data_IF_530079325854
#
_entry.id   IF_530079325854
#
_cell.length_a   1.000
_cell.length_b   1.000
_cell.length_c   1.000
_cell.angle_alpha   90.00
_cell.angle_beta   90.00
_cell.angle_gamma   90.00
#
_symmetry.space_group_name_H-M   'P 1'
#
loop_
_entity.id
_entity.type
_entity.pdbx_description
1 polymer ?
#
# COMPACT_ATOMS: atom_id res chain seq x y z
N UNK A 1 3.31 -50.58 18.37
CA UNK A 1 4.33 -50.33 17.47
C UNK A 1 4.56 -49.20 16.50
N UNK A 2 2.54 -49.72 15.40
CA UNK A 2 2.51 -48.99 14.10
C UNK A 2 2.06 -47.32 14.18
N UNK A 3 2.01 -46.76 15.42
CA UNK A 3 1.76 -45.25 15.38
C UNK A 3 2.54 -44.41 15.64
N UNK A 4 3.88 -45.06 16.06
CA UNK A 4 5.54 -44.09 15.80
C UNK A 4 6.11 -44.21 14.77
N UNK A 5 5.79 -44.62 13.76
CA UNK A 5 6.23 -44.67 12.56
C UNK A 5 5.78 -43.09 11.78
N UNK A 6 4.74 -43.58 11.91
CA UNK A 6 3.75 -43.06 11.22
C UNK A 6 4.50 -41.24 11.58
N UNK A 7 4.07 -40.87 12.91
CA UNK A 7 4.83 -39.81 13.53
C UNK A 7 6.28 -39.58 13.18
N UNK A 8 7.73 -40.11 12.66
CA UNK A 8 8.66 -40.15 12.34
C UNK A 8 8.54 -39.75 11.19
N UNK A 9 7.94 -40.48 9.78
CA UNK A 9 7.74 -40.31 8.80
C UNK A 9 7.25 -38.84 8.54
N UNK A 10 6.38 -38.19 9.13
CA UNK A 10 5.83 -37.05 9.12
C UNK A 10 6.65 -36.20 9.79
N UNK A 11 7.85 -36.07 10.40
CA UNK A 11 8.87 -35.20 11.13
C UNK A 11 9.76 -35.13 10.02
N UNK A 12 10.43 -36.14 8.80
CA UNK A 12 10.91 -36.26 8.21
C UNK A 12 10.56 -35.31 6.81
N UNK A 13 9.12 -35.80 6.41
CA UNK A 13 8.14 -35.30 5.65
C UNK A 13 8.33 -33.13 5.72
N UNK A 14 8.01 -32.84 6.93
CA UNK A 14 7.62 -31.15 7.70
C UNK A 14 9.37 -30.88 7.30
N UNK A 15 10.68 -31.54 7.93
CA UNK A 15 11.90 -30.92 7.40
C UNK A 15 12.46 -30.93 5.91
N UNK A 16 11.73 -31.44 5.15
CA UNK A 16 12.18 -31.39 3.48
C UNK A 16 11.48 -30.27 3.11
N UNK A 17 10.09 -30.00 3.30
CA UNK A 17 9.35 -28.66 2.76
C UNK A 17 10.24 -27.43 3.26
N UNK A 18 10.91 -27.10 4.78
CA UNK A 18 11.46 -26.71 4.83
C UNK A 18 12.67 -26.10 3.84
N UNK A 19 13.34 -27.12 3.57
CA UNK A 19 14.41 -27.01 2.99
C UNK A 19 14.08 -26.38 1.57
N UNK A 20 12.87 -26.65 0.77
CA UNK A 20 13.01 -26.30 -0.90
C UNK A 20 12.99 -24.72 -1.08
N UNK A 21 12.35 -24.03 0.25
CA UNK A 21 11.99 -22.43 0.45
C UNK A 21 13.60 -21.91 0.63
N UNK A 22 14.27 -22.65 1.38
CA UNK A 22 15.23 -21.56 1.24
C UNK A 22 15.95 -22.16 0.30
N UNK A 23 16.35 -22.84 -0.31
CA UNK A 23 17.28 -22.87 -1.59
C UNK A 23 16.79 -22.20 -2.86
N UNK A 24 15.82 -21.75 -2.87
CA UNK A 24 15.26 -20.14 -4.20
C UNK A 24 15.88 -18.95 -3.70
N UNK A 25 15.66 -18.72 -2.38
CA UNK A 25 16.08 -17.24 -1.79
C UNK A 25 17.43 -17.07 -2.30
N UNK A 26 18.44 -18.31 -1.95
CA UNK A 26 19.74 -18.09 -1.94
C UNK A 26 20.37 -17.94 -3.58
N UNK A 27 19.68 -17.94 -4.62
CA UNK A 27 19.73 -17.52 -5.99
C UNK A 27 19.76 -16.03 -6.58
N UNK A 28 18.63 -15.59 -5.49
CA UNK A 28 18.10 -13.96 -5.64
C UNK A 28 19.07 -13.47 -5.14
N UNK A 29 19.55 -13.77 -3.90
CA UNK A 29 20.65 -13.06 -2.77
C UNK A 29 21.87 -13.42 -3.80
N UNK A 30 22.71 -13.72 -4.80
CA UNK A 30 23.80 -14.15 -4.90
C UNK A 30 23.36 -13.33 -5.93
N UNK A 31 22.38 -13.31 -7.20
CA UNK A 31 22.21 -12.40 -8.38
C UNK A 31 22.07 -10.76 -7.84
N UNK A 32 21.23 -10.50 -6.63
CA UNK A 32 21.79 -8.88 -6.15
C UNK A 32 22.88 -9.02 -5.09
N UNK A 33 23.99 -9.63 -4.68
CA UNK A 33 25.21 -9.57 -4.62
C UNK A 33 26.42 -8.88 -5.79
N UNK A 34 26.07 -9.69 -6.62
CA UNK A 34 26.66 -9.71 -7.95
C UNK A 34 26.48 -8.59 -8.35
N UNK A 35 25.39 -8.24 -8.90
CA UNK A 35 24.75 -6.80 -8.82
C UNK A 35 25.51 -5.21 -8.33
N UNK A 36 25.33 -5.51 -6.86
CA UNK A 36 25.95 -4.65 -6.03
C UNK A 36 27.51 -4.64 -5.76
N UNK A 37 27.98 -5.49 -6.12
CA UNK A 37 29.34 -5.63 -6.53
C UNK A 37 29.74 -5.13 -8.02
N UNK A 38 29.04 -5.01 -8.96
CA UNK A 38 29.19 -4.50 -10.34
C UNK A 38 28.98 -2.82 -9.94
N UNK A 39 27.55 -2.49 -9.56
CA UNK A 39 26.93 -1.05 -9.39
C UNK A 39 27.57 -0.07 -8.10
N UNK A 40 28.61 -0.92 -7.24
CA UNK A 40 29.27 0.02 -5.86
C UNK A 40 30.18 1.02 -6.39
N UNK A 41 31.11 0.22 -7.21
CA UNK A 41 31.95 2.02 -7.56
C UNK A 41 31.39 3.11 -8.42
N UNK A 42 30.51 2.94 -9.50
CA UNK A 42 29.98 3.95 -9.97
C UNK A 42 28.51 4.61 -9.47
N UNK A 43 28.24 3.96 -8.08
CA UNK A 43 27.26 4.59 -7.15
C UNK A 43 28.05 5.65 -5.93
N UNK A 44 29.31 5.13 -6.14
CA UNK A 44 30.05 5.46 -4.94
C UNK A 44 29.93 5.23 -3.80
N UNK A 45 29.61 3.34 -3.50
CA UNK A 45 29.26 3.04 -2.12
C UNK A 45 30.62 2.22 -1.76
N UNK A 46 30.53 1.90 -0.34
CA UNK A 46 31.43 1.62 -0.03
C UNK A 46 31.23 0.30 0.70
N UNK A 47 32.27 -0.71 0.36
CA UNK A 47 32.51 -1.87 0.84
C UNK A 47 30.87 -2.13 1.98
N UNK A 48 31.25 -1.84 3.22
CA UNK A 48 30.11 -2.02 4.38
C UNK A 48 28.99 -1.33 3.87
N UNK A 49 28.51 -1.23 2.43
CA UNK A 49 26.95 -0.56 2.47
C UNK A 49 26.25 -1.36 1.85
N UNK A 50 27.21 -3.02 0.94
CA UNK A 50 26.46 -3.50 0.53
C UNK A 50 26.82 -4.81 0.54
N UNK A 51 27.67 -5.09 2.12
CA UNK A 51 27.39 -6.48 2.44
C UNK A 51 26.49 -6.92 3.07
N UNK A 52 25.06 -5.70 3.73
CA UNK A 52 24.45 -6.18 4.54
C UNK A 52 23.18 -5.68 4.36
N UNK A 53 21.98 -6.69 3.37
CA UNK A 53 20.98 -6.38 2.55
C UNK A 53 19.95 -7.53 2.56
N UNK A 54 18.89 -7.34 2.62
CA UNK A 54 17.86 -8.37 2.35
C UNK A 54 16.94 -8.44 1.10
N UNK A 55 16.74 -9.58 0.43
CA UNK A 55 15.63 -9.06 -0.41
C UNK A 55 14.62 -10.05 0.35
N UNK A 56 13.65 -8.46 -0.18
CA UNK A 56 12.21 -8.44 0.34
C UNK A 56 11.61 -9.55 -0.40
N UNK A 57 11.22 -9.64 -1.92
CA UNK A 57 10.62 -10.41 -2.35
C UNK A 57 10.96 -10.46 -3.97
N UNK A 58 10.31 -11.63 -4.01
CA UNK A 58 11.12 -12.02 -6.44
C UNK A 58 9.42 -12.37 -6.59
N UNK A 59 9.61 -12.10 -7.92
CA UNK A 59 8.71 -12.92 -8.60
C UNK A 59 9.32 -13.31 -10.25
N UNK A 60 8.82 -13.84 -10.72
CA UNK A 60 9.15 -13.97 -12.63
C UNK A 60 7.27 -14.00 -13.15
N UNK A 61 7.60 -12.72 -13.77
CA UNK A 61 6.14 -12.41 -14.94
C UNK A 61 5.93 -13.34 -15.94
N UNK A 62 4.52 -14.33 -15.84
CA UNK A 62 4.71 -14.84 -17.02
C UNK A 62 4.21 -14.71 -18.34
N UNK A 63 4.31 -13.34 -18.58
CA UNK A 63 3.92 -13.10 -20.27
C UNK A 63 5.45 -12.96 -20.84
N UNK A 64 6.41 -12.13 -19.98
CA UNK A 64 7.60 -12.08 -19.94
C UNK A 64 8.95 -12.63 -20.21
N UNK A 65 8.53 -13.48 -18.96
CA UNK A 65 9.26 -14.49 -18.57
C UNK A 65 10.86 -13.37 -17.55
N UNK A 66 10.67 -12.33 -17.12
CA UNK A 66 11.47 -11.29 -16.30
C UNK A 66 11.18 -11.40 -14.94
N UNK A 67 12.33 -11.92 -14.66
CA UNK A 67 12.60 -12.25 -13.10
C UNK A 67 12.78 -10.78 -12.50
N UNK A 68 11.87 -10.22 -11.38
CA UNK A 68 11.58 -8.95 -10.40
C UNK A 68 12.32 -9.57 -8.99
N UNK A 69 13.20 -8.39 -8.74
CA UNK A 69 13.73 -8.93 -7.30
C UNK A 69 13.79 -7.70 -6.49
N UNK A 70 13.30 -7.47 -5.16
CA UNK A 70 13.08 -6.58 -4.39
C UNK A 70 14.08 -6.26 -2.90
N UNK A 71 14.67 -5.60 -3.11
CA UNK A 71 15.78 -5.89 -1.83
C UNK A 71 15.90 -4.18 -1.41
N UNK A 72 16.42 -4.40 0.08
CA UNK A 72 16.64 -3.22 1.00
C UNK A 72 17.95 -3.30 1.67
N UNK A 73 18.74 -2.60 1.83
CA UNK A 73 19.72 -2.13 2.39
C UNK A 73 19.46 -2.23 3.75
N UNK A 74 20.39 -3.02 4.40
CA UNK A 74 20.48 -3.59 5.79
C UNK A 74 21.83 -2.75 6.61
N UNK A 75 22.21 -2.78 7.79
CA UNK A 75 23.05 -2.72 8.76
C UNK A 75 23.26 -3.41 10.17
N UNK A 76 24.14 -3.70 10.46
CA UNK A 76 24.05 -4.85 11.39
C UNK A 76 22.76 -5.35 11.79
N UNK A 77 22.63 -5.87 10.72
CA UNK A 77 21.03 -6.57 10.68
C UNK A 77 19.79 -5.99 11.16
N UNK A 78 20.47 -4.43 10.85
CA UNK A 78 18.86 -3.60 11.28
C UNK A 78 18.65 -2.94 9.60
N UNK A 79 17.46 -3.25 8.92
CA UNK A 79 17.11 -2.32 7.72
C UNK A 79 16.93 -0.66 7.96
N UNK A 80 17.46 0.02 6.86
CA UNK A 80 17.32 1.40 6.45
C UNK A 80 16.31 1.74 5.90
N UNK A 81 15.67 2.30 6.55
CA UNK A 81 14.37 2.83 6.00
C UNK A 81 14.69 3.86 4.72
N UNK A 82 13.21 3.38 3.76
CA UNK A 82 13.56 4.04 2.20
C UNK A 82 14.76 3.41 1.54
N UNK A 83 15.21 2.32 1.18
CA UNK A 83 16.30 1.71 0.79
C UNK A 83 15.89 1.05 -0.35
N UNK A 84 14.46 0.65 -0.54
CA UNK A 84 13.92 -0.28 -1.36
C UNK A 84 14.13 -0.16 -2.85
N UNK A 85 14.95 -1.24 -3.06
CA UNK A 85 15.74 -1.38 -4.59
C UNK A 85 15.24 -2.56 -5.64
N UNK A 86 15.26 -2.13 -6.70
CA UNK A 86 14.35 -3.11 -7.31
C UNK A 86 15.74 -3.76 -8.48
N UNK A 87 15.78 -4.65 -9.06
CA UNK A 87 17.04 -5.86 -10.03
C UNK A 87 15.83 -6.50 -11.19
N UNK A 88 15.53 -5.82 -12.44
CA UNK A 88 14.56 -7.01 -12.90
C UNK A 88 16.21 -7.49 -14.34
N UNK A 89 15.51 -8.99 -14.56
CA UNK A 89 16.36 -9.57 -15.13
C UNK A 89 15.41 -10.49 -16.18
N UNK A 90 15.86 -10.63 -17.50
CA UNK A 90 15.74 -11.17 -19.02
C UNK A 90 16.07 -12.58 -18.05
N UNK A 91 15.55 -13.39 -19.41
CA UNK A 91 15.23 -14.80 -19.35
C UNK A 91 16.89 -15.37 -19.41
N UNK A 92 17.55 -14.82 -19.87
CA UNK A 92 18.99 -14.82 -20.59
C UNK A 92 20.01 -14.63 -19.44
N UNK A 93 19.65 -14.11 -18.62
CA UNK A 93 20.97 -13.98 -17.43
C UNK A 93 21.18 -12.15 -17.20
N UNK A 94 20.49 -12.07 -18.32
CA UNK A 94 20.68 -9.97 -18.77
C UNK A 94 20.29 -9.26 -17.69
N UNK A 95 20.84 -8.08 -17.41
CA UNK A 95 20.07 -7.15 -16.20
C UNK A 95 19.33 -6.09 -17.56
N UNK A 96 17.80 -5.79 -17.17
CA UNK A 96 17.04 -5.21 -18.01
C UNK A 96 16.91 -3.86 -17.63
N UNK A 97 16.85 -3.86 -15.97
CA UNK A 97 16.46 -2.23 -15.36
C UNK A 97 16.48 -2.95 -14.03
N UNK A 98 17.22 -1.44 -13.24
CA UNK A 98 17.80 -1.43 -11.55
C UNK A 98 17.27 -0.42 -11.29
N UNK A 99 16.78 -0.24 -9.73
CA UNK A 99 16.90 1.05 -8.76
C UNK A 99 17.57 0.94 -7.60
N UNK A 100 18.27 1.70 -7.39
CA UNK A 100 19.37 1.48 -6.01
C UNK A 100 18.96 2.14 -5.17
N UNK A 101 18.48 2.63 -4.28
CA UNK A 101 18.80 3.56 -2.94
C UNK A 101 19.44 3.70 -2.21
N UNK A 102 20.57 2.60 -2.12
CA UNK A 102 21.25 2.36 -1.09
C UNK A 102 21.76 3.63 -0.23
N UNK A 103 22.52 4.06 0.93
CA UNK A 103 22.81 4.81 1.48
C UNK A 103 24.36 4.31 1.50
N UNK A 104 24.76 5.40 1.10
CA UNK A 104 26.45 5.62 1.07
C UNK A 104 27.10 6.38 2.91
N UNK A 105 28.30 5.58 3.15
CA UNK A 105 29.10 5.86 4.11
C UNK A 105 28.22 5.50 5.34
N UNK A 106 27.27 4.15 5.45
CA UNK A 106 26.65 4.13 6.34
C UNK A 106 27.45 3.96 7.70
N UNK A 107 28.52 2.87 7.79
CA UNK A 107 29.34 3.06 9.00
C UNK A 107 29.31 4.44 9.70
N UNK A 108 29.68 5.63 8.57
CA UNK A 108 30.50 6.92 9.42
C UNK A 108 29.16 7.53 9.75
N UNK A 109 28.48 7.25 9.48
CA UNK A 109 27.13 8.31 9.40
C UNK A 109 26.36 7.71 11.02
N UNK A 110 26.55 6.77 11.73
CA UNK A 110 25.77 6.49 12.67
C UNK A 110 26.64 6.77 14.08
N UNK A 111 25.66 7.75 14.58
CA UNK A 111 25.86 8.46 16.21
C UNK A 111 25.92 7.38 17.37
N UNK A 112 27.47 6.56 17.19
CA UNK A 112 27.51 5.84 18.42
C UNK A 112 28.45 6.30 19.26
N UNK A 113 28.24 7.60 19.99
CA UNK A 113 29.69 8.33 20.89
C UNK A 113 29.06 7.95 22.31
N UNK A 114 27.55 7.45 22.44
CA UNK A 114 27.06 7.81 23.87
C UNK A 114 26.34 6.68 24.18
N UNK A 115 26.56 5.73 24.89
CA UNK A 115 25.76 4.49 25.38
C UNK A 115 24.29 5.29 25.75
N UNK A 116 23.31 5.62 24.87
CA UNK A 116 21.89 6.05 25.63
C UNK A 116 21.29 4.87 25.27
N UNK A 117 20.21 5.21 26.53
CA UNK A 117 19.21 3.72 26.67
C UNK A 117 18.66 3.90 25.63
N UNK A 118 17.96 3.14 24.87
CA UNK A 118 17.29 2.79 23.49
C UNK A 118 16.04 2.33 24.45
N UNK A 119 14.84 3.39 24.08
CA UNK A 119 13.38 2.84 24.23
C UNK A 119 13.03 1.46 23.47
N UNK A 120 12.41 0.33 24.37
CA UNK A 120 11.56 -0.45 23.65
C UNK A 120 9.97 -0.26 23.29
N UNK A 121 9.84 -1.13 22.25
CA UNK A 121 8.65 -0.69 21.36
C UNK A 121 7.73 -0.49 21.90
N UNK A 122 7.01 -0.60 23.28
CA UNK A 122 6.31 -0.57 24.00
C UNK A 122 6.54 0.80 24.66
N UNK A 123 7.13 1.35 25.11
CA UNK A 123 8.00 3.21 25.76
C UNK A 123 8.04 3.92 24.59
N UNK A 124 8.01 3.36 23.09
CA UNK A 124 8.03 4.03 22.06
C UNK A 124 6.60 4.42 21.58
N UNK A 125 6.07 3.57 21.19
CA UNK A 125 4.09 3.10 21.49
C UNK A 125 3.27 4.41 22.51
N UNK A 126 3.81 4.29 23.56
CA UNK A 126 3.59 5.13 24.79
C UNK A 126 3.87 6.63 24.28
N UNK A 127 5.24 6.94 23.73
CA UNK A 127 5.46 8.55 23.28
C UNK A 127 4.64 8.98 21.74
N UNK A 128 4.54 7.65 20.73
CA UNK A 128 3.38 8.08 20.02
C UNK A 128 2.05 8.37 20.48
N UNK A 129 1.54 7.71 21.22
CA UNK A 129 0.38 7.73 21.81
C UNK A 129 -0.22 9.37 22.30
N UNK A 130 1.20 9.88 23.09
CA UNK A 130 1.22 11.00 24.00
C UNK A 130 1.33 12.07 22.44
N UNK A 131 2.16 12.32 21.67
CA UNK A 131 2.23 13.47 20.69
C UNK A 131 1.26 13.44 19.94
N UNK A 132 0.24 12.08 20.07
CA UNK A 132 -0.91 12.09 18.81
C UNK A 132 -2.39 12.49 19.68
N UNK A 133 -1.98 12.95 20.98
CA UNK A 133 -3.12 13.30 21.81
C UNK A 133 -4.24 12.29 22.18
N UNK A 134 -3.92 10.88 21.36
CA UNK A 134 -4.89 10.05 21.39
C UNK A 134 -5.16 9.48 23.01
N UNK A 135 -5.92 9.31 23.28
CA UNK A 135 -6.20 8.74 24.78
C UNK A 135 -6.34 6.73 24.86
N UNK A 136 -5.50 6.37 25.48
CA UNK A 136 -5.39 4.74 25.95
C UNK A 136 -5.87 5.11 27.23
N UNK A 137 -7.08 3.55 27.79
CA UNK A 137 -7.33 3.32 28.78
C UNK A 137 -6.61 1.94 29.36
N UNK A 138 -5.50 1.64 28.83
CA UNK A 138 -4.97 0.33 29.24
C UNK A 138 -3.10 0.44 28.54
N UNK A 139 -2.50 -0.08 29.60
CA UNK A 139 -1.25 -0.25 28.74
C UNK A 139 -0.67 -1.38 27.95
N UNK A 140 0.04 -0.53 26.80
CA UNK A 140 0.62 -1.55 25.52
C UNK A 140 1.41 -2.77 26.63
N UNK A 141 0.83 -3.97 25.62
CA UNK A 141 0.94 -5.30 25.61
C UNK A 141 1.79 -6.26 24.66
N UNK A 142 2.74 -6.86 24.62
CA UNK A 142 3.00 -7.53 23.55
C UNK A 142 2.25 -9.11 23.44
N UNK A 143 1.53 -9.06 22.13
CA UNK A 143 1.06 -9.93 21.59
C UNK A 143 1.98 -11.13 20.84
N UNK A 144 2.93 -10.59 20.12
CA UNK A 144 4.24 -11.34 19.86
C UNK A 144 5.47 -10.42 20.78
N UNK A 145 6.79 -11.19 21.36
CA UNK A 145 7.70 -11.07 21.72
C UNK A 145 8.82 -10.16 20.57
N UNK A 146 9.68 -9.65 20.80
CA UNK A 146 10.35 -8.42 19.95
C UNK A 146 11.36 -9.76 19.85
N UNK A 147 11.77 -10.44 18.33
CA UNK A 147 12.99 -11.20 17.93
C UNK A 147 13.53 -10.28 17.15
N UNK A 148 15.19 -11.26 16.96
CA UNK A 148 15.63 -10.53 15.89
C UNK A 148 16.68 -9.51 16.12
N UNK A 149 17.28 -8.59 15.24
CA UNK A 149 17.77 -7.30 15.69
C UNK A 149 17.33 -6.09 15.38
N UNK A 150 16.56 -6.56 14.50
CA UNK A 150 15.26 -5.58 13.86
C UNK A 150 14.51 -5.55 15.37
N UNK A 151 14.17 -6.24 16.20
CA UNK A 151 12.94 -6.21 17.58
C UNK A 151 11.63 -6.25 17.31
N UNK A 152 11.62 -7.36 15.96
CA UNK A 152 9.87 -7.03 15.02
C UNK A 152 9.19 -7.73 16.01
N UNK A 153 8.16 -7.43 16.45
CA UNK A 153 7.09 -7.50 17.48
C UNK A 153 5.55 -7.01 17.35
N UNK A 154 4.72 -7.85 17.80
CA UNK A 154 3.54 -7.09 17.26
C UNK A 154 2.37 -6.78 18.49
N UNK A 155 2.05 -5.61 19.22
CA UNK A 155 1.91 -5.16 20.34
C UNK A 155 -0.19 -5.40 20.26
N UNK A 156 -0.47 -5.62 21.07
CA UNK A 156 -1.76 -5.85 21.05
C UNK A 156 -2.59 -4.46 20.96
N UNK A 157 -3.31 -4.44 20.10
CA UNK A 157 -4.11 -3.18 19.89
C UNK A 157 -4.90 -2.34 20.82
N UNK A 158 -5.69 -2.64 22.07
CA UNK A 158 -6.11 -2.47 23.10
C UNK A 158 -7.35 -1.01 22.55
N UNK A 159 -7.39 -0.18 23.30
CA UNK A 159 -8.85 0.78 22.54
C UNK A 159 -7.83 1.66 21.99
N UNK A 160 -6.79 1.40 21.71
CA UNK A 160 -5.81 2.78 20.71
C UNK A 160 -5.85 2.64 19.16
N UNK A 161 -5.89 0.91 18.61
CA UNK A 161 -5.98 0.91 16.90
C UNK A 161 -7.23 -0.17 17.00
N UNK A 162 -7.46 -0.14 16.01
CA UNK A 162 -8.22 -1.26 15.16
C UNK A 162 -7.71 -2.25 14.83
N UNK A 163 -6.48 -2.11 14.55
CA UNK A 163 -6.00 -3.69 14.28
C UNK A 163 -4.54 -3.79 15.18
N UNK A 164 -4.21 -4.82 15.65
CA UNK A 164 -2.73 -5.19 16.22
C UNK A 164 -1.49 -4.38 15.85
N UNK A 165 -0.64 -3.93 16.39
CA UNK A 165 0.14 -2.68 16.01
C UNK A 165 1.77 -3.41 16.05
N UNK A 166 2.33 -3.47 14.34
CA UNK A 166 3.44 -3.93 14.28
C UNK A 166 4.37 -2.99 14.32
N UNK A 167 5.60 -3.66 15.59
CA UNK A 167 6.45 -2.53 15.76
C UNK A 167 8.23 -3.44 15.15
N UNK A 168 8.70 -2.35 14.74
CA UNK A 168 10.55 -3.02 14.36
C UNK A 168 11.40 -1.78 14.61
N UNK A 169 12.54 -2.17 14.63
CA UNK A 169 13.77 -0.67 15.08
C UNK A 169 14.14 -0.83 13.46
N UNK A 170 14.37 0.27 12.91
CA UNK A 170 15.12 0.36 11.67
C UNK A 170 15.81 1.66 11.80
N UNK A 171 16.76 1.56 10.82
CA UNK A 171 17.39 3.36 10.62
C UNK A 171 16.79 4.32 9.72
N UNK A 172 16.85 5.10 10.26
CA UNK A 172 16.01 6.40 9.35
C UNK A 172 17.13 7.36 9.14
N UNK A 173 16.88 7.88 7.98
CA UNK A 173 18.53 9.02 7.52
C UNK A 173 17.73 10.12 7.52
N UNK A 174 18.19 11.24 8.12
CA UNK A 174 17.72 12.44 8.49
C UNK A 174 18.86 13.22 8.32
N UNK A 175 18.67 14.47 7.46
CA UNK A 175 19.53 15.70 7.36
C UNK A 175 20.21 16.15 8.24
N UNK A 176 21.58 16.19 8.20
CA UNK A 176 22.60 16.95 8.82
C UNK A 176 22.39 18.21 8.56
N UNK A 177 21.25 19.35 9.48
CA UNK A 177 21.79 20.78 9.29
C UNK A 177 23.18 21.22 9.16
N UNK A 178 23.51 20.72 8.63
CA UNK A 178 25.08 21.76 7.79
C UNK A 178 24.90 22.97 7.87
N UNK A 179 24.78 23.88 8.78
CA UNK A 179 24.73 25.42 8.33
C UNK A 179 25.00 26.28 6.85
N UNK A 180 25.51 25.42 6.12
CA UNK A 180 26.40 25.75 4.63
C UNK A 180 25.02 24.91 3.75
N UNK A 181 23.87 25.70 3.65
CA UNK A 181 23.53 25.23 1.91
C UNK A 181 24.63 24.57 1.22
N UNK A 182 24.06 22.79 1.09
CA UNK A 182 24.90 22.65 -0.33
C UNK A 182 24.26 22.61 -1.51
N UNK A 183 24.96 23.15 -2.29
CA UNK A 183 24.78 23.65 -3.86
C UNK A 183 24.62 21.96 -4.38
N UNK A 184 25.36 21.27 -3.59
CA UNK A 184 25.08 19.46 -5.00
C UNK A 184 24.01 18.92 -3.86
N UNK A 185 22.62 18.73 -4.80
CA UNK A 185 21.54 17.72 -4.08
C UNK A 185 21.89 16.49 -3.49
N UNK A 186 23.20 15.92 -4.02
CA UNK A 186 23.73 14.79 -3.86
C UNK A 186 24.56 15.01 -3.06
N UNK A 187 24.77 15.92 -1.86
CA UNK A 187 25.79 15.99 -0.67
C UNK A 187 24.99 15.89 0.63
N UNK A 188 24.09 16.17 0.60
CA UNK A 188 23.28 16.16 1.88
C UNK A 188 23.80 14.69 2.40
N UNK A 189 24.80 15.02 3.22
CA UNK A 189 25.17 13.24 4.30
C UNK A 189 24.04 13.31 4.97
N UNK A 190 23.43 12.32 5.08
CA UNK A 190 22.38 11.68 6.03
C UNK A 190 23.25 10.87 7.26
N UNK A 191 22.57 11.55 8.46
CA UNK A 191 22.87 10.92 9.30
C UNK A 191 21.85 9.73 9.90
N UNK A 192 22.43 8.99 9.68
CA UNK A 192 21.53 7.48 10.32
C UNK A 192 21.44 7.33 11.94
N UNK A 193 19.77 7.33 12.28
CA UNK A 193 19.21 7.53 13.45
C UNK A 193 18.46 5.99 13.64
N UNK A 194 18.65 5.84 14.57
CA UNK A 194 17.74 4.17 15.18
C UNK A 194 16.70 4.71 15.59
N UNK A 195 15.08 4.03 15.05
CA UNK A 195 14.16 4.60 15.30
C UNK A 195 13.27 3.68 15.36
N UNK A 196 12.29 3.57 16.00
CA UNK A 196 10.62 2.69 16.08
C UNK A 196 9.43 2.49 14.74
N UNK A 197 9.08 2.00 13.63
CA UNK A 197 8.34 2.10 13.04
C UNK A 197 7.29 1.42 13.46
N UNK A 198 5.84 2.12 13.31
CA UNK A 198 4.39 1.52 13.45
C UNK A 198 3.66 2.13 12.46
N UNK A 199 2.57 1.13 12.41
CA UNK A 199 1.35 1.15 11.60
C UNK A 199 0.15 1.19 12.65
N UNK A 200 -0.43 2.33 12.41
CA UNK A 200 -1.31 2.93 13.70
C UNK A 200 -2.53 3.21 13.20
N UNK A 201 -3.71 2.18 13.05
CA UNK A 201 -5.08 2.53 12.59
C UNK A 201 -5.72 3.25 13.96
N UNK A 202 -6.41 4.18 13.72
CA UNK A 202 -7.15 4.87 14.62
C UNK A 202 -8.52 4.28 14.58
N UNK A 203 -9.48 4.40 16.02
CA UNK A 203 -10.95 3.96 16.05
C UNK A 203 -11.45 4.91 15.22
N UNK A 204 -11.28 6.44 15.21
CA UNK A 204 -12.07 7.26 14.58
C UNK A 204 -12.00 6.72 12.87
N UNK A 205 -11.20 5.99 12.05
CA UNK A 205 -11.21 5.24 10.57
C UNK A 205 -10.67 6.37 10.06
N UNK A 206 -10.23 8.03 10.62
CA UNK A 206 -10.19 9.20 9.81
C UNK A 206 -8.27 8.71 9.56
N UNK A 207 -7.79 8.37 10.26
CA UNK A 207 -6.58 7.72 10.02
C UNK A 207 -5.76 6.37 10.09
N UNK A 208 -4.68 6.24 9.48
CA UNK A 208 -4.13 5.26 9.11
C UNK A 208 -2.35 5.51 9.18
N UNK A 209 -1.88 5.69 10.31
CA UNK A 209 -0.49 6.36 10.67
C UNK A 209 0.14 5.48 10.36
N UNK A 210 1.25 6.07 9.50
CA UNK A 210 2.65 4.92 9.22
C UNK A 210 3.76 5.94 10.18
N UNK A 211 4.47 5.91 11.09
CA UNK A 211 5.20 6.59 12.20
C UNK A 211 6.29 6.17 12.17
N UNK A 212 7.59 6.57 12.35
CA UNK A 212 8.39 6.32 13.25
C UNK A 212 9.12 7.36 14.25
N UNK A 213 9.45 6.69 14.99
CA UNK A 213 9.89 7.82 16.38
C UNK A 213 11.28 7.54 16.69
N UNK A 214 11.86 8.29 16.92
CA UNK A 214 13.51 8.08 17.18
C UNK A 214 13.41 7.46 18.47
N UNK A 215 14.47 6.29 18.71
CA UNK A 215 14.04 4.90 19.89
C UNK A 215 15.05 5.15 21.09
N UNK A 216 15.78 7.28 21.11
CA UNK A 216 16.38 7.42 22.12
C UNK A 216 15.40 8.74 22.60
N UNK A 217 14.89 9.43 21.73
CA UNK A 217 14.53 10.46 22.92
C UNK A 217 12.59 10.05 22.60
N UNK A 218 12.06 8.98 22.31
CA UNK A 218 10.62 9.61 21.41
C UNK A 218 10.24 10.38 20.72
N UNK A 219 11.06 11.62 19.77
CA UNK A 219 10.34 12.22 19.49
C UNK A 219 9.99 11.48 17.89
N UNK A 220 8.82 12.12 16.92
CA UNK A 220 8.79 11.94 15.82
C UNK A 220 8.94 12.30 15.04
N UNK A 221 9.98 11.29 14.06
CA UNK A 221 10.35 12.14 13.24
C UNK A 221 9.97 11.69 11.73
N UNK A 222 9.06 11.18 11.81
CA UNK A 222 8.21 10.44 10.49
C UNK A 222 7.12 10.38 11.01
N UNK A 223 6.02 11.20 10.03
CA UNK A 223 4.52 10.57 10.53
C UNK A 223 4.06 10.71 8.97
N UNK A 224 3.23 9.95 8.28
CA UNK A 224 2.54 10.00 6.85
C UNK A 224 0.77 9.35 7.80
N UNK A 225 0.07 10.01 7.10
CA UNK A 225 -1.21 9.05 6.74
C UNK A 225 -1.90 8.09 5.85
N UNK A 226 -1.68 7.31 6.04
CA UNK A 226 -2.48 6.32 4.68
C UNK A 226 -4.06 6.03 4.55
N UNK A 227 -4.07 6.84 5.02
CA UNK A 227 -5.83 7.00 4.40
C UNK A 227 -5.95 8.20 3.44
N UNK A 228 -6.12 7.60 2.27
CA UNK A 228 -6.43 8.32 1.19
C UNK A 228 -7.72 9.30 1.40
N UNK A 229 -7.72 10.80 1.22
CA UNK A 229 -8.62 11.54 1.61
C UNK A 229 -8.55 12.58 0.36
N UNK A 230 -9.75 12.50 -0.53
CA UNK A 230 -9.97 13.76 -1.91
C UNK A 230 -10.51 14.66 -1.09
N UNK A 231 -9.89 15.89 -0.70
CA UNK A 231 -10.77 17.15 -0.06
C UNK A 231 -10.36 18.67 -1.19
N UNK A 232 -11.15 18.89 -1.72
CA UNK A 232 -11.13 19.86 -2.20
C UNK A 232 -10.80 21.38 -1.37
N UNK A 233 -9.25 21.20 -1.48
CA UNK A 233 -8.39 22.05 -0.90
C UNK A 233 -7.11 22.49 -2.60
N UNK A 234 -7.46 24.12 -2.47
CA UNK A 234 -7.00 24.65 -3.66
C UNK A 234 -5.54 24.51 -3.79
N UNK A 235 -5.02 24.69 -5.20
CA UNK A 235 -3.56 24.82 -5.61
C UNK A 235 -2.53 23.68 -5.78
N UNK A 236 -3.03 22.45 -6.72
CA UNK A 236 -2.60 21.98 -7.71
C UNK A 236 -3.71 21.45 -8.62
N UNK A 237 -3.51 21.97 -10.03
CA UNK A 237 -3.45 21.27 -11.40
C UNK A 237 -5.08 20.87 -11.74
N UNK A 238 -6.63 20.62 -10.58
CA UNK A 238 -8.04 20.61 -11.41
C UNK A 238 -8.21 22.12 -11.10
N UNK A 239 -8.28 22.56 -12.01
CA UNK A 239 -9.36 23.85 -11.90
C UNK A 239 -10.55 23.41 -11.95
N UNK A 240 -11.78 23.39 -11.29
CA UNK A 240 -13.53 22.55 -11.05
C UNK A 240 -14.01 24.62 -11.20
N UNK A 241 -14.45 24.74 -12.53
CA UNK A 241 -15.09 25.45 -12.47
C UNK A 241 -16.61 25.89 -11.56
N UNK A 242 -16.08 27.32 -10.37
CA UNK A 242 -17.14 27.54 -9.55
C UNK A 242 -18.68 27.54 -10.02
N UNK A 243 -19.60 26.57 -9.20
CA UNK A 243 -20.69 27.09 -9.38
C UNK A 243 -21.25 26.15 -8.24
N UNK A 244 -20.83 26.32 -7.06
CA UNK A 244 -21.55 26.43 -5.39
C UNK A 244 -22.54 27.21 -4.99
N UNK A 245 -23.38 27.37 -5.94
CA UNK A 245 -24.82 28.22 -4.80
C UNK A 245 -25.22 27.00 -4.29
N UNK A 246 -24.80 26.81 -2.70
CA UNK A 246 -25.85 25.77 -2.16
C UNK A 246 -26.89 25.34 -2.13
N UNK A 247 -27.11 24.64 -2.55
CA UNK A 247 -29.14 24.26 -2.67
C UNK A 247 -29.05 24.06 -1.14
N UNK A 248 -29.62 25.19 -0.27
CA UNK A 248 -30.31 24.93 0.92
C UNK A 248 -31.25 23.95 0.18
N UNK A 249 -31.66 23.19 0.86
CA UNK A 249 -32.83 21.71 1.58
C UNK A 249 -34.02 23.11 1.42
N UNK A 250 -34.99 23.16 0.62
CA UNK A 250 -36.26 23.50 0.35
C UNK A 250 -37.17 23.55 -1.11
N UNK A 251 -37.07 22.63 -1.55
CA UNK A 251 -37.79 22.71 -2.47
C UNK A 251 -38.79 21.28 -2.78
N UNK A 252 -40.14 21.49 -2.34
CA UNK A 252 -41.19 20.47 -2.58
C UNK A 252 -40.87 20.49 -3.63
N UNK A 253 -40.83 18.24 -4.13
CA UNK A 253 -41.12 17.74 -4.56
C UNK A 253 -42.55 17.52 -5.05
N UNK A 254 -43.09 18.26 -5.83
CA UNK A 254 -44.48 18.21 -6.44
C UNK A 254 -43.97 16.64 -7.20
N UNK A 255 -44.44 15.85 -7.02
CA UNK A 255 -45.12 14.16 -7.32
C UNK A 255 -45.94 14.47 -8.31
N UNK A 256 -46.48 15.41 -9.29
CA UNK A 256 -47.00 14.81 -10.09
C UNK A 256 -46.60 13.48 -10.89
N UNK A 257 -47.58 12.07 -10.12
CA UNK A 257 -47.46 10.99 -11.00
C UNK A 257 -48.28 11.23 -12.19
N UNK A 258 -47.75 11.25 -13.14
CA UNK A 258 -47.55 10.82 -14.88
C UNK A 258 -47.28 9.61 -15.47
N UNK A 259 -48.27 8.83 -14.63
CA UNK A 259 -48.17 7.65 -15.38
C UNK A 259 -48.34 7.43 -17.18
N UNK A 260 -47.52 8.23 -17.64
CA UNK A 260 -47.97 7.49 -19.38
C UNK A 260 -47.69 6.14 -19.65
N UNK A 261 -48.54 5.51 -20.07
CA UNK A 261 -48.91 4.10 -20.35
C UNK A 261 -48.14 3.84 -22.06
N UNK A 262 -46.66 4.36 -21.69
CA UNK A 262 -46.19 3.77 -23.33
C UNK A 262 -46.07 1.77 -23.27
N UNK A 263 -46.55 1.74 -24.28
CA UNK A 263 -46.54 0.36 -24.97
C UNK A 263 -44.93 0.41 -25.55
N UNK A 264 -44.38 -1.16 -25.64
CA UNK A 264 -42.91 -1.39 -25.56
C UNK A 264 -42.13 -0.85 -24.41
N UNK A 265 -41.44 -1.73 -23.47
CA UNK A 265 -40.66 -1.53 -22.61
C UNK A 265 -39.19 -0.78 -22.88
N UNK A 266 -39.45 0.34 -22.59
CA UNK A 266 -38.19 1.19 -22.43
C UNK A 266 -37.82 1.49 -21.49
N UNK A 267 -36.22 0.93 -21.03
CA UNK A 267 -35.81 1.70 -20.18
C UNK A 267 -35.81 2.97 -19.89
N UNK A 268 -35.96 3.56 -18.40
CA UNK A 268 -35.79 4.93 -17.85
C UNK A 268 -34.98 4.68 -16.66
N UNK A 269 -33.18 5.11 -16.93
CA UNK A 269 -32.55 4.90 -16.01
C UNK A 269 -32.25 6.83 -15.42
N UNK A 270 -32.37 7.10 -14.06
CA UNK A 270 -32.07 7.80 -13.55
C UNK A 270 -30.40 7.96 -12.87
N UNK A 271 -30.05 9.01 -13.64
CA UNK A 271 -28.62 8.64 -13.88
C UNK A 271 -27.89 9.99 -13.70
N UNK A 272 -26.44 10.38 -13.09
CA UNK A 272 -25.36 10.99 -13.00
C UNK A 272 -24.94 11.25 -14.79
N UNK A 273 -25.45 11.72 -15.82
CA UNK A 273 -25.01 11.78 -16.71
C UNK A 273 -23.60 12.23 -17.23
N UNK A 274 -22.39 12.33 -17.82
CA UNK A 274 -21.09 12.34 -17.94
C UNK A 274 -21.36 14.39 -18.44
N UNK A 275 -20.78 15.46 -17.90
CA UNK A 275 -19.57 15.09 -16.99
C UNK A 275 -19.69 15.24 -15.54
N UNK A 276 -20.77 14.68 -14.69
CA UNK A 276 -20.80 14.51 -13.32
C UNK A 276 -20.60 13.46 -12.80
N UNK A 277 -19.92 13.47 -12.17
CA UNK A 277 -18.62 12.31 -11.37
C UNK A 277 -19.77 12.21 -9.93
N UNK A 278 -20.43 12.84 -9.53
CA UNK A 278 -20.62 12.49 -8.37
C UNK A 278 -21.98 13.10 -7.76
N UNK A 279 -23.10 12.33 -7.00
CA UNK A 279 -23.97 13.45 -6.07
C UNK A 279 -23.56 14.90 -5.85
N UNK A 280 -22.52 15.29 -5.33
CA UNK A 280 -21.94 16.55 -4.92
C UNK A 280 -21.92 17.29 -6.23
N UNK A 281 -21.60 16.90 -7.50
CA UNK A 281 -21.28 17.63 -8.24
C UNK A 281 -22.03 17.91 -9.71
N UNK A 282 -23.46 17.39 -9.05
CA UNK A 282 -24.76 17.39 -10.42
C UNK A 282 -25.81 17.05 -9.71
N UNK A 283 -26.69 17.21 -10.44
CA UNK A 283 -28.54 16.59 -10.09
C UNK A 283 -28.36 15.62 -11.41
N UNK A 284 -29.46 14.08 -10.52
CA UNK A 284 -29.19 13.01 -11.51
C UNK A 284 -30.39 13.85 -12.89
N UNK A 285 -30.53 12.94 -13.93
CA UNK A 285 -31.24 12.87 -14.82
C UNK A 285 -31.97 11.62 -15.60
N UNK A 286 -33.11 11.45 -15.30
CA UNK A 286 -34.00 10.50 -16.08
C UNK A 286 -33.52 10.35 -17.81
N UNK A 287 -33.00 9.65 -18.36
CA UNK A 287 -33.03 9.31 -19.29
C UNK A 287 -33.56 7.63 -20.10
N UNK A 288 -33.91 7.70 -21.22
CA UNK A 288 -34.79 6.76 -21.63
C UNK A 288 -34.20 6.35 -23.03
N UNK A 289 -34.14 5.12 -22.94
CA UNK A 289 -33.25 4.58 -24.06
C UNK A 289 -31.91 4.92 -24.60
N UNK A 290 -30.74 4.62 -23.07
CA UNK A 290 -29.66 5.55 -23.71
C UNK A 290 -28.68 4.06 -24.08
N UNK A 291 -29.40 2.73 -24.69
CA UNK A 291 -28.35 1.77 -25.52
C UNK A 291 -27.95 2.52 -26.46
N UNK A 292 -27.03 2.01 -27.17
CA UNK A 292 -26.44 2.14 -28.82
C UNK A 292 -26.76 0.84 -29.13
N UNK A 293 -27.34 1.01 -30.46
CA UNK A 293 -27.28 -0.15 -31.65
C UNK A 293 -26.26 -1.20 -31.89
N UNK A 294 -24.96 -0.44 -32.35
CA UNK A 294 -23.99 -1.32 -32.58
C UNK A 294 -23.49 -1.86 -31.38
N UNK A 295 -23.78 -1.57 -30.04
CA UNK A 295 -23.15 -2.36 -28.83
C UNK A 295 -24.26 -2.94 -28.12
N UNK A 296 -25.07 -2.73 -28.30
CA UNK A 296 -26.60 -3.57 -27.95
C UNK A 296 -27.97 -3.12 -28.89
N UNK A 297 -28.08 -4.05 -29.38
CA UNK A 297 -28.92 -4.35 -30.79
C UNK A 297 -30.30 -4.74 -30.42
N UNK A 298 -30.45 -5.27 -29.27
CA UNK A 298 -31.37 -5.44 -28.81
C UNK A 298 -31.49 -5.14 -26.93
N UNK A 299 -31.41 -3.83 -27.02
CA UNK A 299 -31.20 -3.44 -25.59
C UNK A 299 -30.17 -3.49 -24.52
N UNK A 300 -29.88 -3.04 -23.19
CA UNK A 300 -28.41 -3.52 -22.36
C UNK A 300 -29.15 -4.50 -21.40
N UNK A 301 -30.47 -4.57 -21.14
CA UNK A 301 -31.07 -6.19 -20.82
C UNK A 301 -31.33 -7.32 -21.46
N UNK A 302 -31.07 -7.10 -22.72
CA UNK A 302 -30.94 -8.33 -23.61
C UNK A 302 -29.16 -9.29 -23.06
N UNK A 303 -29.22 -10.12 -23.08
CA UNK A 303 -27.78 -11.34 -23.10
C UNK A 303 -28.12 -12.23 -24.15
N UNK A 304 -28.83 -12.68 -24.74
CA UNK A 304 -29.23 -13.88 -25.83
C UNK A 304 -29.17 -13.97 -27.26
N UNK A 305 -29.89 -11.91 -27.36
CA UNK A 305 -29.70 -11.49 -28.71
C UNK A 305 -30.99 -11.95 -29.69
N UNK A 306 -31.92 -11.90 -28.89
CA UNK A 306 -33.44 -11.98 -29.19
C UNK A 306 -34.24 -11.41 -28.87
N UNK A 307 -35.23 -10.99 -29.69
CA UNK A 307 -36.33 -9.73 -28.78
C UNK A 307 -36.88 -10.13 -27.89
N UNK A 308 -36.00 -9.15 -26.73
CA UNK A 308 -37.04 -9.39 -25.59
C UNK A 308 -35.90 -8.82 -24.52
N UNK A 309 -36.01 -8.36 -23.30
CA UNK A 309 -35.39 -8.41 -22.28
C UNK A 309 -35.54 -9.89 -21.06
N UNK A 310 -34.31 -10.39 -21.43
CA UNK A 310 -33.75 -11.14 -19.84
C UNK A 310 -34.10 -10.74 -18.15
N UNK A 311 -33.44 -9.95 -18.39
CA UNK A 311 -33.32 -8.87 -16.91
C UNK A 311 -34.24 -7.61 -16.92
N UNK A 312 -34.77 -7.34 -15.88
CA UNK A 312 -35.55 -6.03 -15.43
C UNK A 312 -34.92 -5.29 -14.59
N UNK A 313 -33.40 -6.05 -13.78
CA UNK A 313 -32.66 -5.06 -12.66
C UNK A 313 -31.32 -4.39 -13.68
N UNK A 314 -30.50 -3.87 -13.07
CA UNK A 314 -29.03 -3.05 -14.14
C UNK A 314 -28.20 -4.28 -13.93
N UNK A 315 -28.46 -5.78 -14.97
CA UNK A 315 -27.93 -6.26 -15.79
C UNK A 315 -28.12 -6.85 -17.17
N UNK A 316 -26.93 -6.89 -17.79
CA UNK A 316 -27.13 -6.90 -19.02
C UNK A 316 -26.12 -7.46 -19.95
N UNK A 317 -25.95 -7.23 -21.31
CA UNK A 317 -24.82 -7.93 -22.23
C UNK A 317 -23.39 -6.95 -21.64
N UNK A 318 -23.36 -6.02 -21.21
CA UNK A 318 -22.19 -5.15 -21.10
C UNK A 318 -21.73 -4.78 -19.24
N UNK A 319 -23.11 -5.20 -18.83
CA UNK A 319 -22.34 -4.98 -16.89
C UNK A 319 -23.41 -5.44 -16.50
N UNK A 320 -23.26 -5.65 -15.05
CA UNK A 320 -24.17 -6.08 -14.12
C UNK A 320 -23.88 -5.41 -12.44
N UNK A 321 -24.63 -4.75 -12.04
CA UNK A 321 -24.84 -3.80 -11.36
C UNK A 321 -25.03 -4.35 -10.27
N UNK A 322 -24.75 -4.68 -8.80
CA UNK A 322 -25.59 -5.33 -7.79
C UNK A 322 -24.91 -4.80 -6.52
N UNK A 323 -25.27 -4.89 -5.45
CA UNK A 323 -24.32 -4.57 -3.78
C UNK A 323 -23.53 -5.82 -3.79
N UNK A 324 -22.02 -5.99 -3.62
CA UNK A 324 -21.53 -7.44 -3.03
C UNK A 324 -21.84 -6.77 -1.56
N UNK A 325 -22.67 -7.93 -1.35
CA UNK A 325 -22.92 -7.69 0.40
C UNK A 325 -21.78 -7.95 1.69
N UNK A 326 -20.42 -7.22 1.14
CA UNK A 326 -19.14 -7.14 1.78
C UNK A 326 -18.80 -5.93 1.74
N UNK A 327 -18.15 -5.13 3.12
CA UNK A 327 -18.07 -4.04 2.89
C UNK A 327 -16.40 -4.06 2.27
N UNK A 328 -16.76 -3.64 1.20
CA UNK A 328 -15.59 -2.70 -0.01
C UNK A 328 -15.79 -3.05 -1.23
N UNK A 329 -15.98 -1.94 -1.92
CA UNK A 329 -16.62 -2.00 -3.14
C UNK A 329 -15.31 -2.26 -4.31
N UNK A 330 -15.19 -3.52 -4.73
CA UNK A 330 -14.30 -3.41 -6.18
C UNK A 330 -15.27 -3.47 -7.76
N UNK A 331 -15.37 -2.03 -8.30
CA UNK A 331 -15.63 -2.27 -9.50
C UNK A 331 -15.43 -3.11 -10.44
N UNK A 332 -15.35 -4.35 -11.27
CA UNK A 332 -14.87 -5.28 -11.78
C UNK A 332 -15.03 -4.76 -13.24
N UNK A 333 -14.77 -3.64 -13.93
CA UNK A 333 -15.05 -3.48 -15.19
C UNK A 333 -14.07 -4.27 -16.13
N UNK A 334 -14.85 -5.38 -16.73
CA UNK A 334 -14.91 -5.76 -18.39
C UNK A 334 -14.02 -4.71 -18.97
N UNK A 335 -13.32 -4.09 -19.31
CA UNK A 335 -12.84 -3.43 -20.51
C UNK A 335 -12.81 -4.36 -21.54
N UNK A 336 -13.94 -4.56 -22.65
CA UNK A 336 -13.91 -4.49 -23.79
C UNK A 336 -13.54 -3.77 -25.14
N UNK A 337 -11.87 -3.61 -25.26
CA UNK A 337 -11.40 -2.27 -26.27
C UNK A 337 -11.93 -3.31 -27.91
N UNK A 338 -12.59 -2.39 -28.50
CA UNK A 338 -12.49 -2.64 -29.91
C UNK A 338 -11.74 -1.57 -30.19
N UNK A 339 -10.79 -2.58 -31.41
CA UNK A 339 -10.19 -1.55 -32.44
C UNK A 339 -10.98 -1.11 -33.25
#
# INVERSE_FOLDING_TARGET
>A
MKLNYHLRVFNYLLVFLFFSFSASAQNESQLVRDFLNDVKSSKGLYDTDVEDFEVSSFHISPPSNLKHIYFHQRYLGISIFNTVSSLHIRQNGSRFHDNLFFQRKVKATIDLQIPKRQLNALEGLDQVAIQLGARKTEDFKYKVNPTNTEQKSLIDKGDFSLSDIPAKLVYFPILKSSGTKSTDKYEEQRNLQLAWEYFIELPDQLHYWHILIDAFNGEIIYQTNLVLSCFEESESHHKCIEVHSAITDKEKSNSNNLFGTSTVMVGGYNIFPFPIESPGHGVRQVINDPDMAPGSPFGWHDTNGAAGAEFTITRGNNTHAYEDGGMLVQVLAQTVVLV
#
